data_IF_184324224806
#
_entry.id   IF_184324224806
#
_cell.length_a   1.000
_cell.length_b   1.000
_cell.length_c   1.000
_cell.angle_alpha   90.00
_cell.angle_beta   90.00
_cell.angle_gamma   90.00
#
_symmetry.space_group_name_H-M   'P 1'
#
loop_
_entity.id
_entity.type
_entity.pdbx_description
1 polymer ?
#
# COMPACT_ATOMS: atom_id res chain seq x y z
N UNK A 1 21.41 25.69 24.23
CA UNK A 1 20.88 25.93 22.73
C UNK A 1 20.17 25.06 22.59
N UNK A 2 18.33 25.62 21.84
CA UNK A 2 17.52 24.98 21.93
C UNK A 2 17.56 25.16 20.47
N UNK A 3 17.58 23.82 19.96
CA UNK A 3 17.45 23.35 18.16
C UNK A 3 15.81 23.03 18.28
N UNK A 4 15.46 24.08 17.36
CA UNK A 4 14.11 23.67 16.40
C UNK A 4 13.81 22.58 15.79
N UNK A 5 13.49 21.57 16.63
CA UNK A 5 13.58 20.15 15.85
C UNK A 5 11.94 20.04 15.03
N UNK A 6 11.74 20.66 13.96
CA UNK A 6 10.99 20.08 12.87
C UNK A 6 10.94 18.99 12.05
N UNK A 7 11.70 17.91 12.58
CA UNK A 7 11.91 17.08 11.88
C UNK A 7 12.87 15.90 12.34
N UNK A 8 12.38 15.42 14.01
CA UNK A 8 12.56 14.28 14.15
C UNK A 8 11.72 13.45 14.49
N UNK A 9 12.06 12.08 13.87
CA UNK A 9 11.17 11.13 13.59
C UNK A 9 11.66 9.96 12.50
N UNK A 10 13.03 9.45 12.80
CA UNK A 10 13.77 9.02 12.19
C UNK A 10 14.92 8.35 12.98
N UNK A 11 15.17 8.29 13.79
CA UNK A 11 16.66 7.81 15.01
C UNK A 11 16.34 6.63 15.47
N UNK A 12 17.48 6.39 15.69
CA UNK A 12 17.61 4.77 16.19
C UNK A 12 16.41 4.46 17.26
N UNK A 13 15.83 3.47 17.05
CA UNK A 13 15.11 2.71 17.80
C UNK A 13 15.40 1.14 17.89
N UNK A 14 15.77 1.14 19.32
CA UNK A 14 15.66 -0.66 19.69
C UNK A 14 14.59 -0.93 19.62
N UNK A 15 13.99 -2.03 19.24
CA UNK A 15 13.16 -2.73 18.92
C UNK A 15 13.23 -4.33 19.55
N UNK A 16 12.89 -4.25 20.54
CA UNK A 16 12.84 -5.29 21.68
C UNK A 16 11.50 -5.67 21.72
N UNK A 17 11.00 -6.63 20.94
CA UNK A 17 9.49 -7.55 21.02
C UNK A 17 9.53 -7.65 22.33
N UNK A 18 8.83 -7.70 23.28
CA UNK A 18 8.36 -8.13 24.77
C UNK A 18 6.85 -9.19 24.06
N UNK A 19 6.59 -10.26 24.87
CA UNK A 19 5.71 -11.25 24.67
C UNK A 19 4.23 -10.79 23.94
N UNK A 20 3.83 -9.44 24.71
CA UNK A 20 2.67 -8.84 24.41
C UNK A 20 2.81 -7.97 22.76
N UNK A 21 3.85 -7.19 22.62
CA UNK A 21 4.06 -7.03 21.56
C UNK A 21 3.96 -7.85 20.65
N UNK A 22 4.24 -8.99 20.34
CA UNK A 22 4.52 -10.55 19.62
C UNK A 22 3.46 -10.58 19.28
N UNK A 23 2.22 -11.04 20.83
CA UNK A 23 0.75 -11.20 20.41
C UNK A 23 0.17 -10.25 19.44
N UNK A 24 0.24 -9.27 19.91
CA UNK A 24 -0.40 -8.00 18.84
C UNK A 24 -0.07 -8.12 17.54
N UNK A 25 1.23 -8.19 16.59
CA UNK A 25 1.63 -8.31 15.39
C UNK A 25 1.14 -9.57 14.85
N UNK A 26 1.28 -10.98 15.67
CA UNK A 26 0.29 -12.20 15.41
C UNK A 26 -1.08 -12.02 14.96
N UNK A 27 -1.63 -11.50 16.23
CA UNK A 27 -3.22 -10.87 15.98
C UNK A 27 -3.58 -9.95 14.95
N UNK A 28 -2.74 -8.96 14.36
CA UNK A 28 -3.10 -8.02 13.21
C UNK A 28 -2.76 -8.94 12.15
N UNK A 29 -2.02 -9.96 11.93
CA UNK A 29 -1.74 -10.40 10.59
C UNK A 29 -2.91 -11.74 10.35
N UNK A 30 -3.22 -12.37 11.65
CA UNK A 30 -4.83 -12.65 11.33
C UNK A 30 -5.75 -12.18 11.19
N UNK A 31 -6.15 -11.01 11.88
CA UNK A 31 -7.37 -10.19 11.43
C UNK A 31 -6.49 -10.41 9.85
N UNK A 32 -6.02 -9.97 9.36
CA UNK A 32 -5.80 -9.68 7.72
C UNK A 32 -5.98 -10.70 7.04
N UNK A 33 -5.71 -11.74 7.68
CA UNK A 33 -5.76 -13.17 6.88
C UNK A 33 -7.42 -13.30 6.75
N UNK A 34 -7.94 -13.35 8.00
CA UNK A 34 -10.15 -13.54 7.96
C UNK A 34 -10.12 -12.30 7.65
N UNK A 35 -9.78 -11.12 6.81
CA UNK A 35 -9.93 -10.26 6.46
C UNK A 35 -10.34 -10.42 4.58
N UNK A 36 -9.03 -11.27 4.36
CA UNK A 36 -9.13 -11.31 2.84
C UNK A 36 -9.86 -12.87 2.25
N UNK A 37 -10.08 -13.73 3.44
CA UNK A 37 -10.93 -14.79 3.31
C UNK A 37 -12.45 -14.47 3.44
N UNK A 38 -12.75 -13.49 4.06
CA UNK A 38 -14.19 -13.10 3.81
C UNK A 38 -14.55 -12.15 2.57
N UNK A 39 -13.29 -11.11 1.98
CA UNK A 39 -13.44 -10.52 0.96
C UNK A 39 -13.64 -11.18 -0.01
N UNK A 40 -12.96 -12.93 -0.09
CA UNK A 40 -13.09 -13.52 -1.55
C UNK A 40 -14.17 -14.46 -1.48
N UNK A 41 -15.07 -14.25 -0.10
CA UNK A 41 -16.26 -15.38 -0.07
C UNK A 41 -17.15 -14.26 -0.49
N UNK A 42 -17.56 -13.07 -0.52
CA UNK A 42 -17.99 -11.79 -0.68
C UNK A 42 -17.95 -11.85 -2.52
N UNK A 43 -16.79 -11.16 -2.91
CA UNK A 43 -16.46 -11.59 -4.30
C UNK A 43 -17.23 -13.19 -4.47
N UNK A 44 -17.11 -13.88 -4.39
CA UNK A 44 -17.47 -15.33 -5.25
C UNK A 44 -18.75 -15.22 -4.85
N UNK A 45 -20.15 -14.61 -4.21
CA UNK A 45 -21.24 -14.54 -4.12
C UNK A 45 -22.07 -13.61 -5.08
N UNK A 46 -21.18 -12.35 -5.39
CA UNK A 46 -21.39 -11.35 -6.11
C UNK A 46 -21.22 -11.50 -7.86
N UNK A 47 -19.85 -12.29 -8.23
CA UNK A 47 -19.76 -13.18 -9.27
C UNK A 47 -21.10 -14.02 -9.75
N UNK A 48 -21.13 -14.65 -9.00
CA UNK A 48 -22.27 -16.08 -9.02
C UNK A 48 -23.47 -15.28 -9.44
N UNK A 49 -24.30 -14.02 -9.01
CA UNK A 49 -25.46 -13.64 -8.97
C UNK A 49 -25.64 -13.66 -11.07
N UNK A 50 -27.24 -13.37 -11.13
CA UNK A 50 -27.18 -13.57 -12.51
C UNK A 50 -27.03 -12.05 -12.90
N UNK A 51 -26.45 -11.93 -14.13
CA UNK A 51 -26.57 -10.82 -14.83
C UNK A 51 -27.23 -10.01 -15.63
N UNK A 52 -28.53 -10.54 -15.20
CA UNK A 52 -29.83 -9.92 -15.79
C UNK A 52 -29.95 -9.72 -17.29
N UNK A 53 -31.04 -9.43 -17.93
CA UNK A 53 -31.04 -9.11 -19.39
C UNK A 53 -30.13 -9.26 -20.09
N UNK A 54 -29.85 -9.32 -21.55
CA UNK A 54 -28.67 -8.99 -22.39
C UNK A 54 -28.19 -7.08 -22.59
N UNK A 55 -29.30 -7.01 -22.40
CA UNK A 55 -29.54 -5.43 -22.34
C UNK A 55 -28.31 -4.82 -21.22
N UNK A 56 -28.75 -5.56 -20.27
CA UNK A 56 -28.35 -5.05 -18.99
C UNK A 56 -26.43 -5.52 -19.31
N UNK A 57 -25.78 -6.84 -19.95
CA UNK A 57 -24.73 -7.42 -19.81
C UNK A 57 -24.25 -6.14 -20.79
N UNK A 58 -24.83 -5.89 -22.39
CA UNK A 58 -24.44 -4.77 -23.01
C UNK A 58 -24.00 -3.77 -22.18
N UNK A 59 -24.41 -3.35 -21.83
CA UNK A 59 -24.45 -1.82 -21.00
C UNK A 59 -23.33 -1.87 -20.02
N UNK A 60 -23.05 -2.83 -18.93
CA UNK A 60 -22.05 -3.19 -18.22
C UNK A 60 -20.82 -3.80 -18.33
N UNK A 61 -20.55 -3.96 -20.01
CA UNK A 61 -19.30 -4.30 -20.70
C UNK A 61 -18.87 -2.67 -21.24
N UNK A 62 -19.59 -1.80 -22.09
CA UNK A 62 -19.07 -0.76 -22.08
C UNK A 62 -18.59 0.00 -20.89
N UNK A 63 -18.85 -0.12 -19.68
CA UNK A 63 -18.81 0.35 -18.19
C UNK A 63 -17.46 0.13 -18.43
N UNK A 64 -17.40 -1.49 -18.00
CA UNK A 64 -15.87 -2.00 -17.92
C UNK A 64 -15.33 -1.62 -18.75
N UNK A 65 -15.05 -1.74 -19.85
CA UNK A 65 -14.08 -0.80 -20.66
C UNK A 65 -14.20 0.22 -20.47
N UNK A 66 -14.73 1.37 -20.19
CA UNK A 66 -14.57 2.55 -19.63
C UNK A 66 -13.68 2.91 -18.65
N UNK A 67 -14.02 1.86 -17.77
CA UNK A 67 -13.66 1.83 -16.33
C UNK A 67 -11.84 2.12 -16.37
N UNK A 68 -11.83 0.19 -17.00
CA UNK A 68 -10.67 0.01 -17.30
C UNK A 68 -9.56 1.01 -18.06
N UNK A 69 -10.22 1.86 -18.93
CA UNK A 69 -9.31 2.65 -19.67
C UNK A 69 -9.31 4.17 -18.88
N UNK A 70 -9.90 3.86 -18.24
CA UNK A 70 -9.89 5.12 -17.04
C UNK A 70 -8.52 4.90 -15.68
N UNK A 71 -8.68 2.97 -15.52
CA UNK A 71 -7.91 3.34 -14.18
C UNK A 71 -6.29 2.80 -15.02
N UNK A 72 -6.06 2.59 -16.57
CA UNK A 72 -4.64 2.57 -16.95
C UNK A 72 -3.86 4.18 -17.32
N UNK A 73 -5.45 4.93 -17.06
CA UNK A 73 -4.57 6.13 -17.65
C UNK A 73 -4.50 7.30 -16.07
N UNK A 74 -4.78 6.48 -15.40
CA UNK A 74 -4.84 6.95 -13.88
C UNK A 74 -3.45 6.28 -13.13
N UNK A 75 -3.53 4.99 -13.27
CA UNK A 75 -2.33 4.50 -12.94
C UNK A 75 -0.81 4.82 -13.73
N UNK A 76 -0.68 5.58 -14.97
CA UNK A 76 0.27 5.90 -15.94
C UNK A 76 0.19 7.21 -15.10
N UNK A 77 -0.39 7.74 -14.93
CA UNK A 77 -0.12 9.16 -14.54
C UNK A 77 0.27 8.88 -12.67
N UNK A 78 -0.08 8.17 -12.13
CA UNK A 78 0.33 8.22 -10.75
C UNK A 78 2.06 7.40 -10.74
N UNK A 79 1.63 6.60 -11.51
CA UNK A 79 3.48 5.95 -11.81
C UNK A 79 4.66 7.12 -11.93
N UNK A 80 4.09 8.07 -12.80
CA UNK A 80 5.06 9.35 -13.30
C UNK A 80 5.34 10.30 -12.06
N UNK A 81 4.14 9.92 -11.40
CA UNK A 81 4.32 10.79 -9.88
C UNK A 81 5.07 9.96 -8.87
N UNK A 82 4.68 8.84 -8.57
CA UNK A 82 5.76 7.87 -7.51
C UNK A 82 7.07 8.20 -8.31
N UNK A 83 7.60 8.20 -8.89
CA UNK A 83 8.93 8.10 -9.29
C UNK A 83 9.94 9.14 -9.03
N UNK A 84 9.48 10.64 -9.12
CA UNK A 84 10.38 11.11 -8.20
C UNK A 84 9.86 11.60 -6.64
N UNK A 85 8.55 11.19 -6.69
CA UNK A 85 8.44 10.94 -5.11
C UNK A 85 9.04 9.70 -4.33
N UNK A 86 9.56 8.86 -4.74
CA UNK A 86 10.42 7.70 -4.42
C UNK A 86 11.73 8.35 -4.04
N UNK A 87 12.35 8.92 -5.43
CA UNK A 87 13.47 9.84 -5.20
C UNK A 87 13.79 10.53 -3.71
N UNK A 88 12.77 12.01 -3.57
CA UNK A 88 12.54 12.28 -2.71
C UNK A 88 12.57 11.91 -1.39
N UNK A 89 12.07 10.31 -1.31
CA UNK A 89 12.02 9.59 0.01
C UNK A 89 13.11 9.13 0.31
N UNK A 90 14.10 9.09 -0.75
CA UNK A 90 15.53 8.10 -0.97
C UNK A 90 16.33 9.82 -0.37
N UNK A 91 16.27 10.40 -1.26
CA UNK A 91 17.10 11.74 -1.12
C UNK A 91 16.88 12.64 0.24
N UNK A 92 16.02 12.35 0.86
CA UNK A 92 15.49 13.08 2.27
C UNK A 92 15.77 12.26 3.52
N UNK A 93 16.26 10.64 2.96
CA UNK A 93 16.87 10.08 4.57
C UNK A 93 18.12 10.72 4.64
N UNK A 94 18.23 10.46 6.12
CA UNK A 94 19.44 10.77 6.88
C UNK A 94 20.18 9.22 7.42
N UNK A 95 21.26 9.47 7.55
CA UNK A 95 21.95 7.84 8.41
C UNK A 95 21.60 7.99 9.86
N UNK A 96 21.31 6.79 10.51
CA UNK A 96 20.86 6.75 11.40
C UNK A 96 21.97 6.10 12.56
N UNK A 97 22.31 6.76 13.32
CA UNK A 97 23.18 6.90 14.47
C UNK A 97 22.78 6.28 15.76
N UNK A 98 23.65 5.09 16.54
CA UNK A 98 23.19 4.88 17.75
C UNK A 98 23.43 5.61 18.74
N UNK A 99 22.65 5.80 19.92
CA UNK A 99 23.08 6.65 21.10
C UNK A 99 24.87 6.67 21.54
N UNK A 100 25.35 5.55 21.12
CA UNK A 100 26.70 5.89 21.60
C UNK A 100 27.22 6.26 20.30
N UNK A 101 27.28 6.89 19.04
CA UNK A 101 27.99 7.56 18.02
C UNK A 101 28.31 6.72 17.15
N UNK A 102 27.94 5.29 17.40
CA UNK A 102 28.48 4.36 15.90
C UNK A 102 27.16 4.39 14.96
N UNK A 103 27.48 3.92 13.59
CA UNK A 103 26.51 4.40 12.41
C UNK A 103 25.66 3.16 12.49
N UNK A 104 24.31 2.83 12.58
CA UNK A 104 23.34 2.01 12.81
C UNK A 104 23.11 1.78 11.08
N UNK A 105 22.72 2.95 10.55
CA UNK A 105 22.78 2.22 8.92
C UNK A 105 22.70 3.58 8.36
N UNK A 106 23.66 3.30 7.34
CA UNK A 106 24.57 4.54 6.58
C UNK A 106 23.09 5.16 6.18
N UNK A 107 23.50 6.59 5.02
CA UNK A 107 22.39 7.44 4.57
C UNK A 107 21.98 5.88 3.70
N UNK A 108 23.10 5.25 2.61
CA UNK A 108 22.30 4.79 1.61
C UNK A 108 21.47 3.25 1.66
N UNK A 109 21.65 3.20 3.15
CA UNK A 109 20.67 1.52 3.85
C UNK A 109 19.11 1.98 4.09
N UNK A 110 19.39 3.39 5.03
CA UNK A 110 18.35 4.07 5.48
C UNK A 110 17.46 4.44 4.88
N UNK A 111 17.79 5.31 3.70
CA UNK A 111 17.17 5.51 2.45
C UNK A 111 16.61 4.45 1.25
N UNK A 112 17.56 3.21 1.05
CA UNK A 112 17.05 1.67 0.57
C UNK A 112 15.84 1.37 1.51
N UNK A 113 15.97 1.31 2.49
CA UNK A 113 14.69 0.82 3.40
C UNK A 113 13.53 1.41 3.09
N UNK A 114 13.50 2.30 3.51
CA UNK A 114 12.41 3.69 3.40
C UNK A 114 12.01 3.81 2.33
N UNK A 115 12.29 3.06 1.09
CA UNK A 115 11.99 3.55 -0.38
C UNK A 115 11.46 2.67 -0.74
N UNK A 116 12.08 1.14 -0.69
CA UNK A 116 11.49 0.13 -0.62
C UNK A 116 10.27 -0.15 0.46
N UNK A 117 10.07 0.26 1.61
CA UNK A 117 8.82 0.30 2.12
C UNK A 117 7.75 1.28 1.82
N UNK A 118 8.05 2.32 0.77
CA UNK A 118 7.36 3.17 0.29
C UNK A 118 6.82 2.74 -0.94
N UNK A 119 7.16 1.83 -1.81
CA UNK A 119 6.85 1.35 -2.95
C UNK A 119 6.15 0.40 -2.63
N UNK A 120 6.64 -0.62 -1.48
CA UNK A 120 5.81 -1.37 -1.23
C UNK A 120 4.21 -1.15 -1.03
N UNK A 121 3.96 -0.05 -0.02
CA UNK A 121 2.92 0.38 0.13
C UNK A 121 2.09 0.67 -0.83
N UNK A 122 2.98 1.86 -1.72
CA UNK A 122 2.30 2.26 -2.80
C UNK A 122 1.84 1.47 -3.68
N UNK A 123 2.47 0.10 -4.48
CA UNK A 123 1.78 -0.98 -4.81
C UNK A 123 0.73 -1.52 -4.24
N UNK A 124 0.98 -1.97 -2.94
CA UNK A 124 -0.64 -2.84 -1.88
C UNK A 124 -1.44 -1.64 -2.38
N UNK A 125 -1.53 -0.66 -2.06
CA UNK A 125 -2.51 0.92 -2.19
C UNK A 125 -3.22 0.57 -3.72
N UNK A 126 -2.37 0.51 -4.62
CA UNK A 126 -2.54 0.21 -6.44
C UNK A 126 -3.30 -0.83 -6.57
N UNK A 127 -2.95 -1.62 -6.38
CA UNK A 127 -3.86 -3.39 -6.07
C UNK A 127 -5.13 -3.16 -5.86
N UNK A 128 -5.40 -2.41 -4.29
CA UNK A 128 -6.83 -2.34 -3.65
C UNK A 128 -7.30 -1.32 -4.68
N UNK A 129 -7.11 -0.56 -4.86
CA UNK A 129 -7.68 0.38 -5.80
C UNK A 129 -8.03 -0.26 -7.40
N UNK A 130 -7.60 -1.17 -7.99
CA UNK A 130 -7.28 -1.90 -9.05
C UNK A 130 -8.11 -3.10 -8.70
N UNK A 131 -8.39 -3.52 -7.82
CA UNK A 131 -9.21 -4.80 -7.12
C UNK A 131 -10.62 -4.41 -7.22
N UNK A 132 -10.73 -3.19 -6.22
CA UNK A 132 -12.11 -2.21 -6.00
C UNK A 132 -12.81 -2.18 -7.09
N UNK A 133 -12.43 -1.28 -8.08
CA UNK A 133 -12.71 -0.82 -9.00
C UNK A 133 -13.71 -2.18 -9.98
N UNK A 134 -12.28 -3.04 -10.33
CA UNK A 134 -12.75 -4.40 -11.42
C UNK A 134 -14.11 -5.23 -10.41
N UNK A 135 -14.48 -4.92 -8.75
CA UNK A 135 -15.60 -5.83 -8.39
C UNK A 135 -16.86 -4.58 -8.63
N UNK A 136 -16.59 -3.45 -7.71
CA UNK A 136 -16.98 -2.71 -8.61
C UNK A 136 -18.46 -2.40 -9.53
N UNK A 137 -17.53 -2.44 -11.03
CA UNK A 137 -18.40 -2.86 -12.07
C UNK A 137 -18.48 -4.22 -12.55
N UNK A 138 -18.15 -5.12 -12.26
CA UNK A 138 -18.51 -6.22 -12.42
C UNK A 138 -20.21 -6.83 -11.14
N UNK A 139 -20.30 -6.00 -10.04
CA UNK A 139 -21.18 -6.23 -9.54
C UNK A 139 -22.66 -5.10 -9.55
N UNK A 140 -22.60 -4.41 -10.56
CA UNK A 140 -23.39 -3.25 -11.41
C UNK A 140 -23.94 -3.64 -12.55
#
# INVERSE_FOLDING_TARGET
MTTLILGSEGGYQEFTLNAGEWAWLIFAALVALVAIAVGFVLVQGVLAADQGTPKMREIAGMIQEGAMAYLKRQFRTIAFIIIPVAALVFLTSTEVTKPDGVVALTFGQSGLFRTLAFIAGAFLSGLTGFIGMSLAVRGN
#
